data_IF_688391325857
#
_entry.id   IF_688391325857
#
_cell.length_a   1.000
_cell.length_b   1.000
_cell.length_c   1.000
_cell.angle_alpha   90.00
_cell.angle_beta   90.00
_cell.angle_gamma   90.00
#
_symmetry.space_group_name_H-M   'P 1'
#
loop_
_entity.id
_entity.type
_entity.pdbx_description
1 polymer ?
#
# COMPACT_ATOMS: atom_id res chain seq x y z
N UNK A 1 -14.73 2.32 -19.03
CA UNK A 1 -13.17 1.30 -18.25
C UNK A 1 -14.13 0.11 -17.36
N UNK A 2 -13.32 -1.08 -16.88
CA UNK A 2 -14.42 -1.85 -15.99
C UNK A 2 -13.55 -1.14 -15.14
N UNK A 3 -14.53 -1.21 -13.90
CA UNK A 3 -13.78 -1.09 -12.56
C UNK A 3 -13.33 -1.92 -12.00
N UNK A 4 -12.26 -1.67 -11.87
CA UNK A 4 -11.19 -2.13 -10.61
C UNK A 4 -11.53 -2.48 -9.42
N UNK A 5 -11.91 -3.80 -9.02
CA UNK A 5 -12.18 -4.16 -7.84
C UNK A 5 -11.13 -4.08 -6.76
N UNK A 6 -11.30 -3.58 -5.63
CA UNK A 6 -10.38 -2.65 -4.61
C UNK A 6 -11.08 -3.27 -3.06
N UNK A 7 -12.19 -4.12 -3.40
CA UNK A 7 -12.61 -4.79 -1.58
C UNK A 7 -11.82 -5.48 -1.32
N UNK A 8 -11.40 -5.76 -0.06
CA UNK A 8 -10.43 -6.94 0.61
C UNK A 8 -8.87 -5.84 0.60
N UNK A 9 -8.30 -6.91 0.43
CA UNK A 9 -6.64 -6.76 0.65
C UNK A 9 -5.89 -6.29 -0.91
N UNK A 10 -5.57 -5.52 -0.69
CA UNK A 10 -4.19 -5.06 -1.51
C UNK A 10 -2.92 -5.09 -0.21
N UNK A 11 -1.71 -5.70 -0.90
CA UNK A 11 -0.58 -5.76 -0.32
C UNK A 11 0.49 -4.95 -0.82
N UNK A 12 0.93 -3.67 -0.22
CA UNK A 12 2.09 -2.78 -0.72
C UNK A 12 3.42 -3.65 -0.59
N UNK A 13 3.40 -4.32 -1.88
CA UNK A 13 5.02 -5.46 -1.89
C UNK A 13 5.67 -4.94 -1.22
N UNK A 14 7.26 -4.99 -0.64
CA UNK A 14 8.25 -4.82 -0.18
C UNK A 14 9.21 -5.37 -1.58
N UNK A 15 10.22 -4.82 -1.49
CA UNK A 15 11.51 -5.11 -2.69
C UNK A 15 12.51 -5.84 -1.37
N UNK A 16 12.87 -6.94 -1.90
CA UNK A 16 13.90 -8.15 -1.41
C UNK A 16 15.12 -7.36 -2.04
N UNK A 17 16.42 -7.37 -1.15
CA UNK A 17 17.50 -6.91 -1.49
C UNK A 17 19.04 -7.99 -0.94
N UNK A 18 19.87 -8.42 -1.62
CA UNK A 18 20.25 -9.50 -1.09
C UNK A 18 21.79 -8.36 -0.89
N UNK A 19 22.50 -9.18 0.08
CA UNK A 19 23.52 -8.55 1.09
C UNK A 19 24.80 -7.77 0.31
N UNK A 20 24.33 -7.46 -1.06
CA UNK A 20 25.47 -6.43 -1.97
C UNK A 20 24.28 -5.87 -2.75
N UNK A 21 23.64 -5.19 -1.67
CA UNK A 21 22.54 -4.44 -2.38
C UNK A 21 21.67 -4.33 -3.51
N UNK A 22 21.75 -5.82 -4.36
CA UNK A 22 21.03 -5.35 -5.48
C UNK A 22 19.73 -6.38 -4.92
N UNK A 23 18.77 -6.15 -6.09
CA UNK A 23 17.75 -6.72 -5.91
C UNK A 23 17.50 -8.33 -5.78
N UNK A 24 16.61 -8.83 -4.93
CA UNK A 24 16.74 -10.12 -5.12
C UNK A 24 15.50 -10.70 -5.97
N UNK A 25 15.82 -10.88 -7.43
CA UNK A 25 14.34 -10.94 -7.95
C UNK A 25 14.10 -12.59 -7.69
N UNK A 26 14.75 -13.27 -7.05
CA UNK A 26 14.27 -14.95 -7.05
C UNK A 26 13.27 -14.80 -5.50
N UNK A 27 13.68 -14.12 -4.31
CA UNK A 27 12.64 -14.05 -3.36
C UNK A 27 11.65 -13.05 -3.60
N UNK A 28 11.95 -11.91 -4.49
CA UNK A 28 10.77 -11.19 -5.28
C UNK A 28 9.58 -12.28 -5.63
N UNK A 29 10.13 -12.88 -6.66
CA UNK A 29 8.98 -14.01 -7.28
C UNK A 29 8.36 -15.18 -6.39
N UNK A 30 8.94 -15.65 -5.15
CA UNK A 30 8.02 -16.32 -4.50
C UNK A 30 7.36 -15.37 -3.74
N UNK A 31 7.61 -14.66 -2.85
CA UNK A 31 6.92 -13.45 -2.49
C UNK A 31 5.86 -13.06 -2.74
N UNK A 32 5.99 -13.11 -4.61
CA UNK A 32 4.45 -12.78 -5.49
C UNK A 32 3.52 -13.91 -5.05
N UNK A 33 4.38 -15.19 -5.27
CA UNK A 33 3.71 -16.20 -5.18
C UNK A 33 3.00 -16.92 -4.29
N UNK A 34 3.54 -16.69 -2.80
CA UNK A 34 3.41 -16.42 -1.47
C UNK A 34 1.68 -15.36 -1.16
N UNK A 35 1.67 -14.13 -1.97
CA UNK A 35 0.72 -13.66 -1.82
C UNK A 35 -0.50 -14.19 -2.65
N UNK A 36 -0.24 -14.38 -3.61
CA UNK A 36 -1.62 -15.07 -4.10
C UNK A 36 -1.88 -16.37 -3.65
N UNK A 37 -1.62 -17.31 -3.53
CA UNK A 37 -1.59 -18.53 -2.74
C UNK A 37 -2.23 -18.12 -2.06
N UNK A 38 -2.05 -17.57 -0.92
CA UNK A 38 -2.74 -16.99 0.13
C UNK A 38 -3.77 -16.14 0.45
N UNK A 39 -4.33 -15.68 -0.90
CA UNK A 39 -5.42 -15.41 -1.41
C UNK A 39 -5.72 -13.20 -0.68
N UNK A 40 -4.69 -12.48 -1.49
CA UNK A 40 -4.69 -11.20 -0.98
C UNK A 40 -6.10 -11.08 -2.60
N UNK A 41 -5.87 -9.76 -2.39
CA UNK A 41 -6.77 -9.05 -3.18
C UNK A 41 -6.91 -8.72 -5.09
N UNK A 42 -5.67 -7.86 -4.06
CA UNK A 42 -4.09 -7.44 -5.40
C UNK A 42 -3.09 -6.65 -4.67
N UNK A 43 -2.24 -6.37 -5.97
CA UNK A 43 -0.87 -6.28 -5.59
C UNK A 43 -0.41 -4.90 -5.70
N UNK A 44 0.18 -4.42 -4.93
CA UNK A 44 0.76 -2.92 -4.84
C UNK A 44 1.77 -2.68 -5.28
N UNK A 45 2.64 -2.40 -6.41
CA UNK A 45 3.96 -2.91 -6.83
C UNK A 45 4.87 -1.56 -7.23
N UNK A 46 5.73 -1.49 -6.72
CA UNK A 46 6.59 0.16 -6.59
C UNK A 46 6.21 1.40 -5.77
N UNK A 47 5.19 1.14 -4.26
CA UNK A 47 4.67 1.67 -3.03
C UNK A 47 5.86 2.34 -2.53
N UNK A 48 5.33 3.06 -1.12
CA UNK A 48 6.36 3.48 -0.60
C UNK A 48 6.79 2.68 0.31
N UNK A 49 5.96 0.99 0.38
CA UNK A 49 6.88 -0.23 1.30
C UNK A 49 8.05 -1.11 0.26
N UNK A 50 8.10 -0.56 -1.18
CA UNK A 50 8.79 -1.27 -1.92
C UNK A 50 10.19 -0.27 -1.72
N UNK A 51 10.72 0.69 -1.03
CA UNK A 51 11.19 1.49 -1.13
C UNK A 51 12.21 2.35 -2.60
N UNK A 52 10.64 2.25 -3.28
CA UNK A 52 11.20 2.81 -4.65
C UNK A 52 11.95 4.03 -4.67
N UNK A 53 12.33 5.06 -3.60
CA UNK A 53 13.35 6.21 -3.93
C UNK A 53 14.99 5.51 -4.41
N UNK A 54 15.29 4.52 -4.10
CA UNK A 54 16.47 3.50 -3.54
C UNK A 54 16.65 2.53 -5.17
N UNK A 55 15.76 2.40 -5.70
CA UNK A 55 15.71 1.98 -6.88
C UNK A 55 15.94 2.73 -8.46
N UNK A 56 16.56 1.88 -9.12
CA UNK A 56 17.13 2.42 -10.25
C UNK A 56 15.78 2.23 -11.73
N UNK A 57 15.75 2.85 -12.78
CA UNK A 57 14.76 2.95 -13.26
C UNK A 57 14.52 1.42 -14.11
N UNK A 58 15.95 0.81 -14.08
CA UNK A 58 16.24 -0.61 -14.89
C UNK A 58 15.77 -1.33 -13.86
N UNK A 59 16.01 -1.21 -12.46
CA UNK A 59 15.04 -2.28 -11.24
C UNK A 59 13.92 -1.81 -11.37
N UNK A 60 12.90 -1.11 -11.37
CA UNK A 60 11.54 -0.60 -11.41
C UNK A 60 11.12 -1.07 -12.88
N UNK A 61 11.63 -1.23 -14.05
CA UNK A 61 11.22 -1.74 -15.04
C UNK A 61 11.17 -3.40 -15.14
N UNK A 62 12.37 -4.12 -13.87
CA UNK A 62 12.89 -5.54 -14.06
C UNK A 62 11.81 -6.29 -12.70
N UNK A 63 11.35 -4.98 -11.76
CA UNK A 63 10.22 -5.86 -10.63
C UNK A 63 9.11 -5.88 -11.02
N UNK A 64 8.51 -4.62 -12.31
CA UNK A 64 7.08 -4.56 -12.67
C UNK A 64 7.15 -5.97 -13.58
N UNK A 65 7.90 -6.25 -14.64
CA UNK A 65 7.94 -7.24 -15.58
C UNK A 65 7.23 -8.57 -14.97
N UNK A 66 8.51 -8.53 -13.66
CA UNK A 66 8.51 -10.20 -12.90
C UNK A 66 7.32 -10.30 -12.53
N UNK A 67 6.55 -9.00 -11.44
CA UNK A 67 5.42 -9.11 -10.73
C UNK A 67 4.40 -9.39 -11.76
N UNK A 68 4.22 -8.82 -12.76
CA UNK A 68 3.08 -9.03 -13.61
C UNK A 68 3.20 -10.77 -14.49
N UNK A 69 4.17 -11.19 -14.74
CA UNK A 69 4.37 -12.62 -15.36
C UNK A 69 4.47 -12.94 -14.20
N UNK A 70 4.65 -13.17 -12.98
CA UNK A 70 4.29 -14.32 -11.56
C UNK A 70 2.63 -14.35 -11.33
N UNK A 71 1.92 -12.79 -11.28
CA UNK A 71 0.59 -12.57 -11.50
C UNK A 71 -0.33 -13.43 -12.10
N UNK A 72 0.27 -13.18 -13.69
CA UNK A 72 -0.46 -14.16 -14.71
C UNK A 72 -1.95 -13.40 -15.04
N UNK A 73 -2.38 -12.42 -14.56
CA UNK A 73 -3.68 -12.01 -14.64
C UNK A 73 -4.53 -12.46 -13.20
N UNK A 74 -4.01 -13.50 -12.96
CA UNK A 74 -4.87 -13.91 -11.22
C UNK A 74 -5.66 -13.15 -10.27
N UNK A 75 -4.35 -11.43 -10.12
CA UNK A 75 -5.35 -10.41 -9.35
C UNK A 75 -5.19 -9.35 -9.77
N UNK A 76 -5.72 -8.35 -9.62
CA UNK A 76 -5.24 -6.68 -10.02
C UNK A 76 -3.75 -6.62 -9.65
N UNK A 77 -3.12 -5.58 -10.30
CA UNK A 77 -1.71 -4.87 -10.26
C UNK A 77 -2.27 -3.67 -10.31
N UNK A 78 -1.97 -3.09 -9.35
CA UNK A 78 -1.57 -1.26 -8.93
C UNK A 78 -0.35 -0.90 -9.01
N UNK A 79 -0.11 0.13 -9.71
CA UNK A 79 1.50 0.52 -10.14
C UNK A 79 1.09 1.66 -8.76
N UNK A 80 2.53 1.52 -8.29
CA UNK A 80 3.05 3.26 -7.38
C UNK A 80 3.40 4.12 -8.44
N UNK A 81 2.59 5.54 -8.69
CA UNK A 81 3.06 6.68 -9.62
C UNK A 81 3.01 7.48 -9.15
N UNK A 82 4.25 8.10 -8.15
CA UNK A 82 3.72 9.62 -7.75
C UNK A 82 5.26 10.57 -7.43
N UNK A 83 5.11 11.53 -6.89
CA UNK A 83 6.16 12.37 -6.62
C UNK A 83 5.33 14.06 -6.44
N UNK A 84 7.01 14.76 -6.31
CA UNK A 84 6.41 16.34 -6.06
C UNK A 84 7.22 17.16 -7.78
N UNK A 85 7.07 16.51 -8.26
CA UNK A 85 6.91 17.17 -10.19
C UNK A 85 5.54 16.75 -10.73
N UNK A 86 4.75 17.36 -11.02
CA UNK A 86 3.61 17.24 -11.91
C UNK A 86 3.88 16.66 -13.13
N UNK A 87 4.36 17.61 -13.50
CA UNK A 87 4.98 17.18 -15.15
C UNK A 87 5.74 15.69 -15.14
N UNK A 88 6.50 15.67 -14.44
CA UNK A 88 7.25 14.07 -14.17
C UNK A 88 6.17 13.01 -14.25
N UNK A 89 5.64 13.65 -13.65
CA UNK A 89 4.11 12.48 -13.16
C UNK A 89 3.44 12.28 -14.78
N UNK A 90 2.90 13.30 -15.40
CA UNK A 90 2.56 13.40 -16.46
C UNK A 90 3.03 13.09 -17.90
N UNK A 91 3.99 13.18 -18.05
CA UNK A 91 4.82 12.54 -18.34
C UNK A 91 5.07 11.16 -18.73
N UNK A 92 5.96 10.75 -17.55
CA UNK A 92 5.25 9.06 -17.35
C UNK A 92 4.31 8.20 -17.68
N UNK A 93 3.37 8.82 -17.01
CA UNK A 93 1.52 8.28 -17.56
C UNK A 93 1.55 8.35 -19.61
N UNK A 94 1.76 9.30 -19.74
CA UNK A 94 1.45 9.48 -21.16
C UNK A 94 2.85 8.61 -22.07
N UNK A 95 3.81 8.24 -21.41
CA UNK A 95 4.62 8.10 -22.70
C UNK A 95 5.10 6.36 -22.18
N UNK A 96 4.83 5.92 -21.22
CA UNK A 96 4.78 4.46 -20.77
C UNK A 96 3.61 4.21 -20.90
N UNK A 97 3.78 2.29 -21.45
CA UNK A 97 2.92 1.41 -21.73
C UNK A 97 2.83 0.34 -20.00
N UNK A 98 1.45 0.64 -19.71
CA UNK A 98 0.77 -0.28 -18.88
C UNK A 98 0.25 -1.91 -18.84
N UNK A 99 0.86 -2.57 -19.93
CA UNK A 99 0.34 -3.69 -19.97
C UNK A 99 0.22 -4.18 -18.57
N UNK A 100 -0.49 -4.93 -18.76
CA UNK A 100 -0.95 -5.56 -17.08
C UNK A 100 -1.07 -5.08 -15.94
N UNK A 101 -1.32 -3.86 -15.78
CA UNK A 101 -1.53 -2.42 -14.54
C UNK A 101 -2.98 -2.43 -14.95
N UNK A 102 -3.64 -2.73 -13.67
CA UNK A 102 -4.51 -2.06 -13.65
C UNK A 102 -5.18 -0.89 -13.18
N UNK A 103 -4.39 -0.81 -12.04
CA UNK A 103 -4.89 1.07 -12.24
C UNK A 103 -3.38 1.74 -11.29
N UNK A 104 -3.17 2.91 -11.00
CA UNK A 104 -1.98 3.70 -10.29
C UNK A 104 -2.53 4.01 -9.20
N UNK A 105 -1.54 4.34 -7.85
CA UNK A 105 -1.83 4.91 -7.08
C UNK A 105 -0.58 5.80 -6.37
N UNK A 106 -0.82 6.90 -6.81
CA UNK A 106 -0.54 8.16 -6.67
C UNK A 106 -0.31 9.23 -5.50
N UNK A 107 0.92 9.13 -4.73
CA UNK A 107 0.97 9.94 -3.67
C UNK A 107 0.76 11.44 -3.44
N UNK A 108 0.02 11.98 -2.88
CA UNK A 108 0.21 13.84 -2.35
C UNK A 108 2.23 14.07 -2.35
N UNK A 109 2.14 15.32 -3.31
CA UNK A 109 3.39 15.61 -3.58
C UNK A 109 3.89 15.79 -1.82
N UNK A 110 5.47 15.32 -1.47
CA UNK A 110 6.12 15.53 -0.84
C UNK A 110 6.77 17.52 -0.84
N UNK A 111 7.48 17.23 0.53
CA UNK A 111 8.98 17.90 0.22
C UNK A 111 8.44 19.61 0.02
N UNK A 112 7.63 20.08 -0.46
CA UNK A 112 6.85 21.32 -1.46
C UNK A 112 5.98 21.29 -0.71
N UNK A 113 5.32 21.14 -0.48
CA UNK A 113 3.74 20.98 0.88
C UNK A 113 2.60 22.25 -0.24
N UNK A 114 2.49 21.86 -0.77
CA UNK A 114 1.25 22.63 -1.73
C UNK A 114 0.30 22.60 -0.90
N UNK A 115 -0.92 23.64 -1.54
CA UNK A 115 -1.95 24.45 -0.73
C UNK A 115 -2.80 23.47 -1.27
N UNK A 116 -4.02 23.53 -1.17
CA UNK A 116 -4.94 22.48 -1.43
C UNK A 116 -5.55 22.51 -2.41
N UNK A 117 -5.34 23.49 -3.34
CA UNK A 117 -5.84 24.26 -4.56
C UNK A 117 -4.39 23.61 -5.62
N UNK A 118 -3.10 23.96 -5.25
CA UNK A 118 -2.11 22.79 -5.42
C UNK A 118 -2.19 21.16 -5.71
N UNK A 119 -2.86 21.01 -4.86
CA UNK A 119 -3.17 19.31 -5.07
C UNK A 119 -4.28 19.18 -5.89
N UNK A 120 -5.18 19.51 -5.80
CA UNK A 120 -6.60 19.83 -6.63
C UNK A 120 -6.10 20.08 -8.39
N UNK A 121 -4.99 21.06 -8.56
CA UNK A 121 -4.23 21.32 -9.90
C UNK A 121 -3.40 19.93 -9.87
N UNK A 122 -2.50 19.52 -9.56
CA UNK A 122 -1.85 18.17 -9.11
C UNK A 122 -2.67 16.95 -9.69
N UNK A 123 -3.77 16.65 -9.07
CA UNK A 123 -3.91 15.28 -8.94
C UNK A 123 -4.87 15.66 -10.69
N UNK A 124 -5.61 16.87 -10.58
CA UNK A 124 -6.33 17.04 -12.13
C UNK A 124 -5.37 17.09 -13.15
N UNK A 125 -4.58 17.02 -13.73
CA UNK A 125 -3.50 16.59 -14.18
C UNK A 125 -3.08 15.40 -14.15
N UNK A 126 -2.34 14.74 -13.47
CA UNK A 126 -2.96 13.54 -13.72
C UNK A 126 -3.91 12.81 -14.09
N UNK A 127 -5.33 13.09 -13.31
CA UNK A 127 -6.64 12.14 -13.84
C UNK A 127 -6.33 12.78 -15.46
N UNK A 128 -5.98 13.46 -16.09
CA UNK A 128 -6.48 13.70 -17.41
C UNK A 128 -4.91 13.26 -18.14
N UNK A 129 -4.51 13.11 -17.66
CA UNK A 129 -3.03 12.25 -18.20
C UNK A 129 -3.15 10.41 -18.36
N UNK A 130 -3.68 10.44 -17.22
CA UNK A 130 -3.72 8.65 -16.87
C UNK A 130 -4.62 8.21 -18.11
N UNK A 131 -4.20 7.33 -18.64
CA UNK A 131 -5.56 5.89 -19.41
C UNK A 131 -5.76 4.86 -18.27
N UNK A 132 -5.06 4.88 -16.98
CA UNK A 132 -6.02 4.15 -16.26
C UNK A 132 -6.32 4.68 -15.01
N UNK A 133 -7.35 3.77 -14.18
CA UNK A 133 -7.85 3.90 -13.15
C UNK A 133 -6.81 4.89 -11.95
N UNK A 134 -7.41 6.32 -11.13
CA UNK A 134 -6.52 6.20 -10.59
C UNK A 134 -6.77 6.23 -8.68
N UNK A 135 -5.99 5.88 -7.92
CA UNK A 135 -6.04 5.97 -6.43
C UNK A 135 -5.15 7.26 -6.23
N UNK A 136 -6.02 8.08 -5.22
CA UNK A 136 -5.33 8.75 -4.66
C UNK A 136 -4.85 8.20 -3.29
N UNK A 137 -3.14 8.91 -3.19
CA UNK A 137 -3.18 8.68 -1.46
C UNK A 137 -2.54 9.81 -0.72
N UNK A 138 -3.37 9.78 0.11
CA UNK A 138 -2.89 10.73 1.36
C UNK A 138 -1.84 10.55 2.56
N UNK A 139 -0.94 10.55 2.91
CA UNK A 139 -0.16 10.32 3.81
C UNK A 139 0.69 11.46 4.69
N UNK A 140 -0.12 12.20 5.61
CA UNK A 140 0.64 13.61 6.03
C UNK A 140 1.62 13.14 6.52
N UNK A 141 1.88 11.97 7.89
CA UNK A 141 3.21 11.71 8.05
C UNK A 141 4.34 11.62 7.66
N UNK A 142 4.28 11.24 5.97
CA UNK A 142 5.42 11.05 5.02
C UNK A 142 5.56 12.61 4.07
N UNK A 143 4.31 12.69 4.01
CA UNK A 143 4.63 13.90 2.58
C UNK A 143 4.68 15.31 3.41
N UNK A 144 4.25 15.73 4.83
CA UNK A 144 3.94 16.25 5.19
C UNK A 144 3.24 17.48 4.83
N UNK A 145 1.59 17.31 3.72
CA UNK A 145 0.66 17.70 3.82
C UNK A 145 -0.55 16.68 3.82
N UNK A 146 -1.65 17.28 4.28
CA UNK A 146 -2.88 16.46 4.42
C UNK A 146 -3.79 17.34 3.01
N UNK A 147 -4.32 16.33 2.23
CA UNK A 147 -5.39 16.35 1.19
C UNK A 147 -6.39 16.15 2.32
N UNK A 148 -7.15 17.65 2.38
CA UNK A 148 -8.57 17.65 3.29
C UNK A 148 -9.49 17.15 2.43
N UNK A 149 -10.51 16.35 3.36
CA UNK A 149 -11.80 15.79 2.53
C UNK A 149 -12.88 16.74 1.49
N UNK A 150 -12.60 17.52 1.71
CA UNK A 150 -12.78 18.70 0.32
C UNK A 150 -12.10 18.56 -0.69
N UNK A 151 -11.10 18.72 -0.62
CA UNK A 151 -9.88 19.01 -1.69
C UNK A 151 -10.37 17.32 -2.28
N UNK A 152 -10.60 16.04 -1.51
CA UNK A 152 -10.84 14.38 -2.33
C UNK A 152 -12.24 14.54 -2.41
N UNK A 153 -13.02 15.16 -2.09
CA UNK A 153 -14.33 14.86 -2.76
C UNK A 153 -14.17 15.86 -4.23
N UNK A 154 -14.05 17.21 -3.83
CA UNK A 154 -14.01 17.51 -5.35
C UNK A 154 -13.21 17.09 -6.29
N UNK A 155 -12.25 16.45 -6.07
CA UNK A 155 -11.54 15.72 -6.88
C UNK A 155 -12.22 14.40 -7.89
N UNK A 156 -12.56 13.82 -6.58
CA UNK A 156 -13.65 12.31 -6.60
C UNK A 156 -15.34 12.45 -7.94
N UNK A 157 -15.65 13.53 -7.20
CA UNK A 157 -16.86 14.16 -8.56
C UNK A 157 -16.68 14.42 -9.65
N UNK A 158 -15.34 15.13 -9.95
CA UNK A 158 -14.93 15.98 -11.23
C UNK A 158 -14.15 14.86 -12.22
N UNK A 159 -13.45 13.65 -11.58
CA UNK A 159 -12.87 12.94 -12.34
C UNK A 159 -13.18 11.50 -12.06
N UNK A 160 -13.70 10.95 -13.25
CA UNK A 160 -14.29 9.75 -13.07
C UNK A 160 -13.65 8.45 -13.11
N UNK A 161 -12.30 8.48 -13.93
CA UNK A 161 -11.48 8.14 -12.70
C UNK A 161 -10.95 8.07 -11.89
N UNK A 162 -10.69 8.67 -11.53
CA UNK A 162 -10.33 8.90 -9.72
C UNK A 162 -11.21 8.17 -9.09
N UNK A 163 -10.68 7.06 -8.69
CA UNK A 163 -11.65 5.73 -8.28
C UNK A 163 -11.61 5.39 -6.80
N UNK A 164 -10.35 5.82 -6.25
CA UNK A 164 -10.42 5.40 -4.46
C UNK A 164 -9.47 6.45 -3.98
N UNK A 165 -9.27 6.66 -2.59
CA UNK A 165 -8.07 7.09 -2.16
C UNK A 165 -7.96 5.94 -1.15
N UNK A 166 -6.80 6.00 -0.92
CA UNK A 166 -5.72 5.44 0.04
C UNK A 166 -5.75 6.26 1.14
N UNK A 167 -6.13 5.97 2.15
CA UNK A 167 -6.15 7.23 3.55
C UNK A 167 -5.50 6.68 4.18
N UNK A 168 -4.40 7.49 4.71
CA UNK A 168 -3.23 7.05 5.96
C UNK A 168 -2.61 8.13 6.67
N UNK A 169 -4.05 9.30 6.39
CA UNK A 169 -3.99 10.34 7.60
C UNK A 169 -4.02 10.22 9.02
N UNK A 170 -4.39 8.77 9.37
CA UNK A 170 -4.53 8.74 10.72
C UNK A 170 -5.90 9.76 11.64
N UNK A 171 -6.67 10.36 10.91
CA UNK A 171 -7.91 11.19 11.27
C UNK A 171 -8.55 10.58 10.60
N UNK A 172 -9.51 9.73 11.41
CA UNK A 172 -10.75 8.58 11.26
C UNK A 172 -11.60 9.99 11.12
N UNK A 173 -11.77 11.18 11.90
CA UNK A 173 -13.33 12.05 11.67
C UNK A 173 -12.78 12.45 10.03
N UNK A 174 -11.66 12.66 9.88
CA UNK A 174 -12.03 13.22 8.30
C UNK A 174 -12.00 11.65 6.97
N UNK A 175 -11.94 10.68 7.61
CA UNK A 175 -11.75 9.77 7.04
C UNK A 175 -13.93 9.17 6.95
N UNK A 176 -13.91 8.86 7.83
CA UNK A 176 -15.45 9.25 7.82
C UNK A 176 -16.30 10.01 7.23
N UNK A 177 -15.80 11.86 7.04
CA UNK A 177 -16.17 12.51 6.09
C UNK A 177 -16.33 12.00 4.82
N UNK A 178 -15.21 12.40 4.41
CA UNK A 178 -15.02 10.94 3.11
C UNK A 178 -15.90 9.68 2.68
N UNK A 179 -16.08 9.16 3.73
CA UNK A 179 -16.98 8.09 3.30
C UNK A 179 -18.59 8.20 3.12
N UNK A 180 -18.84 9.03 4.05
CA UNK A 180 -20.20 10.25 3.71
C UNK A 180 -20.77 10.43 2.68
N UNK A 181 -19.39 11.22 2.05
CA UNK A 181 -20.07 12.31 1.28
C UNK A 181 -19.50 11.72 -0.31
N UNK A 182 -18.48 10.93 -0.31
CA UNK A 182 -18.39 10.19 -1.70
C UNK A 182 -19.22 9.62 -2.81
N UNK A 183 -18.89 9.99 -3.90
CA UNK A 183 -19.25 9.18 -4.95
C UNK A 183 -19.49 8.11 -4.91
N UNK A 184 -20.93 7.36 -5.29
CA UNK A 184 -21.59 5.86 -5.12
C UNK A 184 -19.92 4.80 -5.67
N UNK A 185 -19.90 5.32 -6.56
CA UNK A 185 -18.19 4.58 -7.29
C UNK A 185 -17.10 5.16 -7.42
N UNK A 186 -16.84 6.18 -5.91
CA UNK A 186 -15.28 5.99 -5.28
C UNK A 186 -15.36 4.90 -4.00
N UNK A 187 -14.14 4.71 -3.85
CA UNK A 187 -13.89 3.73 -2.78
C UNK A 187 -12.80 4.44 -2.16
N UNK A 188 -12.94 4.19 -0.28
CA UNK A 188 -11.94 4.80 0.77
C UNK A 188 -11.63 3.44 1.41
N UNK A 189 -10.09 3.39 1.06
CA UNK A 189 -9.34 2.49 1.63
C UNK A 189 -8.04 2.81 2.82
N UNK A 190 -8.12 1.88 3.28
CA UNK A 190 -7.35 2.25 4.82
C UNK A 190 -5.89 2.07 3.98
N UNK A 191 -5.05 3.17 4.41
CA UNK A 191 -3.22 3.30 4.43
C UNK A 191 -2.49 2.55 5.70
N UNK A 192 -3.50 2.09 6.88
CA UNK A 192 -3.09 1.83 8.07
C UNK A 192 -3.34 0.42 8.96
N UNK A 193 -2.43 -0.83 8.84
CA UNK A 193 -2.95 -1.70 9.05
C UNK A 193 -4.06 -2.13 10.80
N UNK A 194 -3.26 -0.91 11.28
CA UNK A 194 -3.98 -0.53 12.80
C UNK A 194 -5.29 0.12 12.72
N UNK A 195 -5.56 0.90 11.85
CA UNK A 195 -6.93 1.00 11.64
C UNK A 195 -7.94 0.45 10.73
N UNK A 196 -7.12 -0.16 10.24
CA UNK A 196 -8.77 -0.86 8.99
C UNK A 196 -9.32 -1.17 9.34
N UNK A 197 -9.71 -2.21 10.51
CA UNK A 197 -10.88 -2.93 11.33
C UNK A 197 -11.75 -1.97 11.63
N UNK A 198 -11.46 -0.92 12.45
CA UNK A 198 -12.69 0.33 12.99
C UNK A 198 -13.18 1.15 11.55
N UNK A 199 -11.69 1.42 10.12
CA UNK A 199 -12.22 1.79 9.16
C UNK A 199 -12.81 1.37 8.31
N UNK A 200 -13.19 -0.21 8.11
CA UNK A 200 -14.29 -0.94 7.47
C UNK A 200 -15.61 -1.21 8.30
N UNK A 201 -15.72 -0.37 8.99
CA UNK A 201 -17.33 -0.42 9.83
C UNK A 201 -18.09 0.90 9.99
N UNK A 202 -16.93 2.00 9.32
CA UNK A 202 -17.73 2.94 8.68
C UNK A 202 -17.72 2.99 7.15
N UNK A 203 -17.37 1.72 6.58
CA UNK A 203 -17.90 1.86 5.29
C UNK A 203 -16.36 1.78 4.56
N UNK A 204 -15.37 1.67 4.70
CA UNK A 204 -14.19 1.59 3.91
C UNK A 204 -14.06 0.23 3.36
N UNK A 205 -13.68 0.40 2.02
CA UNK A 205 -13.92 -1.30 0.92
C UNK A 205 -12.77 -2.20 1.45
N UNK A 206 -11.45 -2.02 2.19
CA UNK A 206 -10.55 -2.64 2.57
C UNK A 206 -9.28 -1.82 2.93
N UNK A 207 -8.07 -2.75 2.83
CA UNK A 207 -6.95 -1.96 2.96
C UNK A 207 -5.54 -2.13 2.07
N UNK A 208 -5.29 -1.59 1.83
CA UNK A 208 -3.59 -1.52 1.05
C UNK A 208 -2.73 -1.37 2.37
N UNK A 209 -2.07 -2.94 2.51
CA UNK A 209 -1.72 -3.20 3.60
C UNK A 209 -0.34 -3.46 3.79
N UNK A 210 0.42 -3.32 4.93
CA UNK A 210 1.86 -3.51 5.14
C UNK A 210 2.32 -4.83 5.89
N UNK A 211 1.34 -5.48 6.83
CA UNK A 211 1.36 -6.57 7.32
C UNK A 211 0.98 -8.13 6.63
N UNK A 212 0.63 -7.51 5.65
CA UNK A 212 0.10 -8.47 4.42
C UNK A 212 1.14 -9.09 3.66
N UNK A 213 2.35 -8.42 3.87
CA UNK A 213 3.39 -9.15 3.17
C UNK A 213 3.88 -10.60 4.10
N UNK A 214 3.56 -10.25 5.39
CA UNK A 214 4.36 -11.05 6.45
C UNK A 214 3.25 -12.10 6.23
N UNK A 215 1.62 -11.73 6.76
CA UNK A 215 0.55 -12.14 7.28
C UNK A 215 -0.60 -12.15 6.06
N UNK A 216 -0.35 -12.86 4.84
CA UNK A 216 -1.48 -12.49 4.00
C UNK A 216 -3.12 -13.56 3.82
N UNK A 217 -2.62 -14.38 4.36
CA UNK A 217 -3.81 -15.16 4.87
C UNK A 217 -4.64 -14.55 5.96
N UNK A 218 -3.98 -14.85 7.07
CA UNK A 218 -4.76 -14.11 8.58
C UNK A 218 -5.27 -12.67 8.07
N UNK A 219 -4.70 -11.88 7.69
CA UNK A 219 -4.89 -10.22 7.35
C UNK A 219 -6.30 -10.16 6.13
N UNK A 220 -6.15 -11.05 5.62
CA UNK A 220 -7.18 -11.18 4.50
C UNK A 220 -8.71 -11.71 5.00
N UNK A 221 -7.96 -12.78 6.02
CA UNK A 221 -9.44 -13.23 6.84
C UNK A 221 -10.01 -12.25 7.55
N UNK A 222 -9.21 -11.52 8.06
CA UNK A 222 -10.12 -10.41 9.18
C UNK A 222 -10.52 -9.67 8.48
N UNK A 223 -10.20 -9.12 7.40
CA UNK A 223 -10.60 -7.67 6.46
C UNK A 223 -12.13 -8.19 6.07
N UNK A 224 -12.08 -9.60 5.63
CA UNK A 224 -13.02 -10.24 5.03
C UNK A 224 -14.04 -10.21 6.09
N UNK A 225 -13.78 -10.99 7.09
CA UNK A 225 -14.83 -11.03 8.35
C UNK A 225 -15.44 -9.55 8.94
N UNK A 226 -14.76 -8.75 8.47
CA UNK A 226 -15.19 -7.59 9.02
C UNK A 226 -16.17 -6.75 7.80
N UNK A 227 -15.70 -7.38 6.35
CA UNK A 227 -16.33 -6.67 5.53
C UNK A 227 -17.69 -7.35 5.04
N UNK A 228 -17.94 -8.72 5.59
CA UNK A 228 -19.40 -9.42 5.48
C UNK A 228 -20.00 -9.24 7.18
N UNK A 229 -19.46 -8.02 8.02
CA UNK A 229 -20.40 -8.11 9.40
C UNK A 229 -19.57 -8.86 10.57
N UNK A 230 -19.18 -9.81 10.81
CA UNK A 230 -18.40 -10.65 11.72
C UNK A 230 -17.39 -9.76 12.33
N UNK A 231 -18.04 -9.15 13.02
CA UNK A 231 -17.27 -8.08 14.06
C UNK A 231 -16.69 -8.32 14.53
N UNK A 232 -17.11 -9.29 15.35
CA UNK A 232 -17.00 -10.07 16.84
C UNK A 232 -15.49 -11.44 16.02
N UNK A 233 -15.16 -12.19 15.11
CA UNK A 233 -14.36 -12.93 14.83
C UNK A 233 -13.53 -12.00 14.08
N UNK A 234 -13.68 -10.60 13.49
CA UNK A 234 -12.63 -10.22 12.41
C UNK A 234 -12.10 -9.05 14.31
N UNK A 235 -12.46 -8.55 15.13
CA UNK A 235 -11.96 -8.01 16.02
C UNK A 235 -11.06 -8.49 17.02
N UNK A 236 -11.30 -10.40 16.86
CA UNK A 236 -10.25 -11.43 17.59
C UNK A 236 -9.01 -11.25 17.13
N UNK A 237 -9.25 -12.04 15.60
CA UNK A 237 -7.73 -11.28 14.80
C UNK A 237 -7.14 -10.06 15.14
N UNK A 238 -7.88 -8.98 14.64
CA UNK A 238 -7.24 -7.76 14.93
C UNK A 238 -6.30 -7.51 16.08
N UNK A 239 -7.01 -8.23 17.22
CA UNK A 239 -6.35 -7.73 18.68
C UNK A 239 -4.80 -9.01 18.27
N UNK A 240 -5.14 -9.92 17.66
CA UNK A 240 -4.22 -10.59 17.97
C UNK A 240 -2.36 -10.10 16.93
N UNK A 241 -2.54 -9.21 16.11
CA UNK A 241 -2.00 -8.64 15.28
C UNK A 241 -1.65 -6.85 16.10
N UNK A 242 -2.39 -6.81 17.27
CA UNK A 242 -2.09 -5.30 17.61
C UNK A 242 -0.34 -5.01 18.15
N UNK A 243 0.12 -6.37 18.78
CA UNK A 243 1.25 -5.30 19.06
C UNK A 243 2.20 -5.23 17.60
N UNK A 244 1.83 -6.24 16.45
CA UNK A 244 2.93 -6.37 15.29
C UNK A 244 2.31 -5.18 14.69
N UNK A 245 1.34 -4.47 14.98
CA UNK A 245 0.73 -2.89 13.79
C UNK A 245 2.18 -1.54 14.43
N UNK A 246 2.14 -1.92 15.39
CA UNK A 246 3.28 -1.15 16.37
C UNK A 246 4.95 -1.03 15.85
N UNK A 247 5.14 -2.10 16.02
CA UNK A 247 6.21 -2.61 15.62
C UNK A 247 6.86 -2.92 14.08
N UNK A 248 5.65 -2.90 13.05
CA UNK A 248 5.69 -2.23 12.08
C UNK A 248 6.84 -1.34 11.35
N UNK A 249 6.37 -0.11 12.46
CA UNK A 249 6.44 1.16 12.17
C UNK A 249 7.78 2.10 13.22
N UNK A 250 7.86 1.64 14.11
CA UNK A 250 8.81 2.47 15.32
C UNK A 250 10.02 2.09 14.68
N UNK A 251 10.71 1.85 13.96
CA UNK A 251 12.12 2.04 13.21
C UNK A 251 11.67 2.31 11.77
N UNK A 252 10.40 2.78 11.80
CA UNK A 252 10.18 2.78 10.20
C UNK A 252 10.11 1.73 9.13
N UNK A 253 8.76 1.96 7.75
CA UNK A 253 8.43 0.93 7.02
C UNK A 253 9.28 1.41 6.18
N UNK A 254 10.18 -0.05 5.69
CA UNK A 254 9.98 -1.50 5.41
C UNK A 254 10.20 -2.00 6.60
N UNK A 255 10.90 -1.37 7.44
CA UNK A 255 11.95 -2.24 8.27
C UNK A 255 11.53 -3.16 9.38
N UNK A 256 10.34 -2.78 9.72
CA UNK A 256 9.69 -3.99 10.63
C UNK A 256 8.80 -5.04 9.78
N UNK A 257 8.54 -4.80 8.86
CA UNK A 257 8.01 -5.96 8.28
C UNK A 257 8.79 -6.87 7.58
N UNK A 258 9.87 -6.04 6.77
CA UNK A 258 11.23 -7.04 6.47
C UNK A 258 11.69 -7.98 7.11
N UNK A 259 11.94 -6.96 8.41
CA UNK A 259 12.65 -7.96 10.00
C UNK A 259 11.68 -9.21 10.15
N UNK A 260 10.47 -9.24 10.23
CA UNK A 260 9.71 -10.27 10.06
C UNK A 260 9.28 -11.44 9.10
N UNK A 261 9.50 -10.58 7.87
CA UNK A 261 9.93 -11.72 6.68
C UNK A 261 10.96 -12.32 7.01
N UNK A 262 12.28 -11.45 6.86
CA UNK A 262 13.53 -12.30 7.18
C UNK A 262 13.31 -13.60 8.44
N UNK A 263 13.02 -13.25 9.79
CA UNK A 263 12.83 -14.49 10.37
C UNK A 263 11.93 -15.81 10.14
N UNK A 264 10.87 -15.33 8.97
CA UNK A 264 10.20 -16.24 8.57
C UNK A 264 10.80 -16.83 7.43
N UNK A 265 11.97 -16.58 7.28
CA UNK A 265 12.92 -17.39 5.87
C UNK A 265 12.62 -16.74 4.79
N UNK A 266 11.95 -15.83 4.07
CA UNK A 266 11.37 -15.55 2.92
C UNK A 266 12.59 -14.55 2.23
N UNK A 267 13.56 -14.11 2.91
CA UNK A 267 14.42 -12.73 2.15
C UNK A 267 15.48 -12.44 3.54
N UNK A 268 16.70 -11.92 3.10
CA UNK A 268 17.36 -11.02 3.84
C UNK A 268 16.92 -9.92 4.53
N UNK A 269 17.76 -9.77 5.96
CA UNK A 269 17.13 -8.58 6.21
C UNK A 269 17.98 -7.33 6.09
N UNK A 270 17.79 -7.22 5.05
CA UNK A 270 18.52 -5.92 3.92
C UNK A 270 17.77 -4.93 3.49
N UNK A 271 17.88 -3.71 3.71
CA UNK A 271 17.38 -2.61 3.25
C UNK A 271 18.42 -1.33 2.88
N UNK A 272 18.03 -1.22 1.49
CA UNK A 272 18.94 0.38 1.10
C UNK A 272 18.83 1.82 1.92
N UNK A 273 20.04 2.40 1.91
CA UNK A 273 20.22 3.42 2.47
C UNK A 273 19.56 4.55 1.68
N UNK A 274 18.50 5.58 2.74
CA UNK A 274 19.04 5.86 3.74
C UNK A 274 18.13 5.05 5.03
N UNK A 275 17.38 4.31 4.29
CA UNK A 275 16.75 3.16 5.75
C UNK A 275 17.87 1.67 6.04
N UNK A 276 17.79 1.23 7.30
CA UNK A 276 18.60 0.13 8.00
C UNK A 276 17.46 -0.28 8.15
N UNK A 277 17.96 -1.74 8.83
CA UNK A 277 17.15 -2.81 9.78
C UNK A 277 16.81 -2.10 11.04
N UNK A 278 15.89 -3.18 11.69
CA UNK A 278 15.26 -2.36 13.08
C UNK A 278 16.39 -2.76 14.26
N UNK A 279 15.81 -1.93 15.00
CA UNK A 279 17.08 -1.88 16.39
C UNK A 279 16.76 -3.31 16.52
N UNK A 280 18.46 -4.08 17.63
CA UNK A 280 17.99 -4.95 18.32
C UNK A 280 16.70 -4.48 19.19
N UNK A 281 16.08 -4.17 19.86
CA UNK A 281 15.15 -4.08 21.05
C UNK A 281 14.19 -4.31 20.36
N UNK A 282 14.12 -3.69 18.86
CA UNK A 282 12.74 -4.19 17.80
C UNK A 282 12.75 -5.31 17.50
N UNK A 283 13.46 -5.59 16.75
CA UNK A 283 14.07 -7.22 16.79
C UNK A 283 13.49 -8.22 17.78
N UNK A 284 14.11 -8.26 18.67
CA UNK A 284 13.42 -8.67 20.04
C UNK A 284 12.06 -8.93 20.03
N UNK A 285 11.85 -7.78 20.13
CA UNK A 285 10.17 -7.74 20.48
C UNK A 285 9.72 -8.23 19.09
N UNK A 286 9.88 -8.34 17.66
CA UNK A 286 9.26 -8.68 17.21
C UNK A 286 9.15 -10.13 17.01
N UNK A 287 10.30 -10.77 17.16
CA UNK A 287 10.73 -12.57 17.60
C UNK A 287 9.64 -12.48 18.57
N UNK A 288 9.79 -12.46 19.93
CA UNK A 288 8.81 -12.97 20.73
C UNK A 288 7.27 -12.99 20.09
N UNK A 289 6.95 -11.63 19.65
CA UNK A 289 5.42 -11.58 19.01
C UNK A 289 5.38 -12.96 17.93
N UNK A 290 6.35 -12.99 17.49
CA UNK A 290 6.41 -14.41 16.36
C UNK A 290 6.44 -15.50 17.16
N UNK A 291 7.21 -15.52 18.10
CA UNK A 291 6.84 -17.16 18.99
C UNK A 291 5.47 -16.97 19.56
N UNK A 292 4.81 -16.17 20.06
CA UNK A 292 3.38 -16.20 20.66
C UNK A 292 2.50 -16.90 19.88
N UNK A 293 2.25 -16.17 18.64
CA UNK A 293 1.76 -16.40 17.65
C UNK A 293 2.09 -18.09 16.90
N UNK A 294 2.52 -18.69 17.54
CA UNK A 294 3.61 -19.85 17.17
C UNK A 294 3.79 -19.68 15.54
N UNK A 295 4.63 -18.83 15.40
CA UNK A 295 5.17 -18.84 13.62
C UNK A 295 6.59 -19.11 14.35
N UNK A 296 7.60 -20.26 13.30
CA UNK A 296 8.56 -20.53 13.26
C UNK A 296 9.61 -19.55 12.55
N UNK A 297 10.14 -18.94 13.50
CA UNK A 297 11.47 -17.96 13.22
C UNK A 297 13.02 -18.90 13.24
#
# INVERSE_FOLDING_TARGET
>A
MPRINLKGVGVALITPFKNDDSVDYEALARLVDYQVQNGIDYLVVLGTTAETPTLTESEKREIVKLVISKVAGRIPIVLGVGGNNTKAIVNYLKENDFYGIDAVLSVTPYYNKPSQEGLYQHFRAIAEASKLPIILYNVPGRTGVNMSAETTLRIANEFKNVVAIKEASGDITQMDEIIKRKPEDFDVISGDDGVTFPLITLGAVGVISVIGNAFPKEFSKMTRLALEGDFQSALTIHHSFSELFKLLFIDGNPAGVKCMLHMMGYIENKLRLPLVPTRITTYESIRNVLIDLNIKC
#
